data_IF_743306617594
#
_entry.id   IF_743306617594
#
_cell.length_a   1.000
_cell.length_b   1.000
_cell.length_c   1.000
_cell.angle_alpha   90.00
_cell.angle_beta   90.00
_cell.angle_gamma   90.00
#
_symmetry.space_group_name_H-M   'P 1'
#
loop_
_entity.id
_entity.type
_entity.pdbx_description
1 polymer ?
#
# COMPACT_ATOMS: atom_id res chain seq x y z
N UNK A 1 -15.16 3.14 -14.04
CA UNK A 1 -14.93 3.36 -12.32
C UNK A 1 -13.70 3.56 -12.06
N UNK A 2 -12.97 4.54 -10.83
CA UNK A 2 -11.46 4.73 -10.73
C UNK A 2 -11.30 3.63 -10.19
N UNK A 3 -9.75 2.91 -10.59
CA UNK A 3 -9.49 1.47 -10.83
C UNK A 3 -9.30 1.21 -9.46
N UNK A 4 -9.59 2.21 -8.18
CA UNK A 4 -9.39 1.52 -7.18
C UNK A 4 -7.81 1.97 -6.57
N UNK A 5 -7.13 2.88 -5.72
CA UNK A 5 -5.88 2.67 -5.20
C UNK A 5 -5.57 4.48 -5.03
N UNK A 6 -5.93 5.21 -6.32
CA UNK A 6 -5.99 6.75 -6.08
C UNK A 6 -5.76 7.29 -4.96
N UNK A 7 -5.37 8.53 -4.81
CA UNK A 7 -5.80 9.26 -3.63
C UNK A 7 -6.63 10.11 -4.15
N UNK A 8 -7.50 10.07 -2.51
CA UNK A 8 -9.38 10.32 -3.03
C UNK A 8 -9.29 11.64 -2.92
N UNK A 9 -10.12 12.25 -3.56
CA UNK A 9 -10.32 13.62 -3.88
C UNK A 9 -10.46 14.71 -2.21
N UNK A 10 -11.33 14.00 -1.66
CA UNK A 10 -11.58 14.13 -0.20
C UNK A 10 -10.10 14.81 0.54
N UNK A 11 -9.17 14.23 0.27
CA UNK A 11 -7.57 14.53 1.19
C UNK A 11 -7.52 15.80 0.99
N UNK A 12 -7.45 15.87 -0.20
CA UNK A 12 -6.79 17.18 -0.72
C UNK A 12 -8.19 18.53 -0.37
N UNK A 13 -9.17 17.95 -0.79
CA UNK A 13 -10.58 18.68 -0.08
C UNK A 13 -10.21 19.52 1.10
N UNK A 14 -10.00 18.37 2.45
CA UNK A 14 -10.36 18.73 3.59
C UNK A 14 -8.69 19.22 4.02
N UNK A 15 -7.52 18.56 3.49
CA UNK A 15 -6.29 18.99 4.09
C UNK A 15 -6.57 20.90 3.54
N UNK A 16 -6.87 21.25 2.49
CA UNK A 16 -7.17 22.47 1.34
C UNK A 16 -7.56 23.37 2.55
N UNK A 17 -8.93 23.21 3.21
CA UNK A 17 -9.86 23.51 3.81
C UNK A 17 -9.41 23.28 5.16
N UNK A 18 -8.64 23.02 6.00
CA UNK A 18 -8.33 23.08 6.91
C UNK A 18 -7.23 24.04 6.96
N UNK A 19 -6.15 24.11 5.99
CA UNK A 19 -5.40 25.18 5.59
C UNK A 19 -5.43 26.52 5.88
N UNK A 20 -6.91 26.63 5.35
CA UNK A 20 -7.74 27.97 4.93
C UNK A 20 -8.43 28.14 6.11
N UNK A 21 -8.83 27.36 7.06
CA UNK A 21 -9.37 27.54 8.13
C UNK A 21 -8.23 28.63 9.26
N UNK A 22 -7.14 27.46 9.24
CA UNK A 22 -5.98 28.31 10.05
C UNK A 22 -5.58 29.37 9.75
N UNK A 23 -5.66 29.39 8.41
CA UNK A 23 -5.50 31.31 8.15
C UNK A 23 -6.31 31.96 8.55
N UNK A 24 -7.73 31.93 8.96
CA UNK A 24 -8.59 32.37 8.85
C UNK A 24 -8.97 32.24 10.63
N UNK A 25 -8.12 32.24 11.47
CA UNK A 25 -8.32 32.25 12.99
C UNK A 25 -9.61 32.74 13.78
N UNK A 26 -10.08 33.98 12.94
CA UNK A 26 -11.20 34.69 13.94
C UNK A 26 -12.40 33.83 13.93
N UNK A 27 -13.26 32.92 12.94
CA UNK A 27 -14.03 32.26 12.94
C UNK A 27 -13.65 30.97 14.07
N UNK A 28 -12.34 30.24 14.37
CA UNK A 28 -12.13 29.15 14.80
C UNK A 28 -12.01 29.88 16.60
N UNK A 29 -12.13 31.01 16.49
CA UNK A 29 -11.89 31.69 18.13
C UNK A 29 -13.26 31.70 18.40
N UNK A 30 -14.25 32.03 17.61
CA UNK A 30 -15.50 31.58 17.88
C UNK A 30 -16.25 30.34 18.37
N UNK A 31 -15.83 29.62 17.40
CA UNK A 31 -15.86 27.92 17.53
C UNK A 31 -15.39 27.39 18.90
N UNK A 32 -14.43 27.83 19.06
CA UNK A 32 -13.34 27.14 20.19
C UNK A 32 -13.55 27.99 21.66
N UNK A 33 -14.09 29.22 21.24
CA UNK A 33 -14.43 29.95 22.59
C UNK A 33 -15.57 29.64 23.37
N UNK A 34 -16.39 28.23 22.81
CA UNK A 34 -17.50 27.69 23.65
C UNK A 34 -17.33 26.10 24.38
N UNK A 35 -15.77 26.14 23.96
CA UNK A 35 -15.60 24.41 24.56
C UNK A 35 -14.18 24.51 24.87
N UNK A 36 -13.63 23.66 25.54
CA UNK A 36 -12.27 23.31 26.34
C UNK A 36 -10.95 22.66 25.10
N UNK A 37 -11.68 22.71 23.69
CA UNK A 37 -10.60 22.18 22.99
C UNK A 37 -9.72 22.97 22.57
N UNK A 38 -8.51 22.69 22.60
CA UNK A 38 -7.21 23.92 21.83
C UNK A 38 -7.16 23.54 20.15
N UNK A 39 -6.42 24.66 18.88
CA UNK A 39 -6.83 24.22 18.05
C UNK A 39 -5.78 23.32 17.52
N UNK A 40 -5.04 22.71 18.74
CA UNK A 40 -3.84 21.86 17.86
C UNK A 40 -4.90 20.37 18.02
N UNK A 41 -5.50 19.97 19.16
CA UNK A 41 -6.63 18.98 19.36
C UNK A 41 -7.90 18.80 18.04
N UNK A 42 -8.14 20.13 17.93
CA UNK A 42 -9.12 20.03 17.03
C UNK A 42 -8.65 19.79 15.44
N UNK A 43 -7.39 20.20 15.30
CA UNK A 43 -6.62 19.91 13.96
C UNK A 43 -6.49 18.05 14.33
N UNK A 44 -5.73 17.50 14.89
CA UNK A 44 -5.55 16.56 15.40
C UNK A 44 -6.90 15.43 15.13
N UNK A 45 -7.72 15.67 15.89
CA UNK A 45 -9.44 14.87 15.56
C UNK A 45 -9.57 14.99 13.91
N UNK A 46 -9.55 16.65 13.58
CA UNK A 46 -10.13 16.43 11.88
C UNK A 46 -9.50 15.70 11.24
N UNK A 47 -8.05 15.67 11.39
CA UNK A 47 -7.26 14.41 10.53
C UNK A 47 -7.61 13.13 10.26
N UNK A 48 -7.88 12.64 12.06
CA UNK A 48 -8.08 11.69 12.66
C UNK A 48 -9.75 10.94 11.89
N UNK A 49 -10.23 11.88 11.92
CA UNK A 49 -11.83 11.79 11.44
C UNK A 49 -11.58 11.29 9.93
N UNK A 50 -10.71 12.43 9.17
CA UNK A 50 -10.29 12.23 7.61
C UNK A 50 -10.12 10.45 7.55
N UNK A 51 -9.31 10.17 8.35
CA UNK A 51 -8.60 8.86 8.57
C UNK A 51 -9.30 7.79 8.24
N UNK A 52 -10.16 7.83 9.64
CA UNK A 52 -11.66 7.02 9.94
C UNK A 52 -12.67 7.20 8.51
N UNK A 53 -12.84 8.22 8.04
CA UNK A 53 -13.37 8.07 7.00
C UNK A 53 -12.73 7.30 5.80
N UNK A 54 -11.77 7.25 5.67
CA UNK A 54 -10.71 6.54 5.07
C UNK A 54 -10.95 5.06 4.67
N UNK A 55 -10.64 4.60 5.94
CA UNK A 55 -10.77 3.31 6.19
C UNK A 55 -12.24 2.79 5.73
N UNK A 56 -13.02 3.47 6.39
CA UNK A 56 -14.31 3.12 5.72
C UNK A 56 -14.47 2.83 4.17
N UNK A 57 -13.96 4.02 3.22
CA UNK A 57 -14.04 3.75 2.12
C UNK A 57 -13.06 2.90 1.71
N UNK A 58 -12.23 2.60 2.05
CA UNK A 58 -11.36 1.57 1.60
C UNK A 58 -12.04 -0.18 1.96
N UNK A 59 -12.72 -0.14 3.09
CA UNK A 59 -13.84 -1.29 2.94
C UNK A 59 -14.35 -1.71 1.61
N UNK A 60 -15.36 -0.71 1.34
CA UNK A 60 -15.56 -1.33 0.16
C UNK A 60 -14.82 -1.72 -1.24
N UNK A 61 -13.37 -1.39 -1.12
CA UNK A 61 -12.46 -2.06 -2.38
C UNK A 61 -12.38 -3.65 -2.49
N UNK A 62 -13.06 -4.11 -3.43
CA UNK A 62 -13.31 -5.31 -3.72
C UNK A 62 -11.97 -6.23 -3.52
N UNK A 63 -10.51 -5.97 -3.34
CA UNK A 63 -9.39 -6.34 -2.92
C UNK A 63 -8.73 -6.02 -2.01
N UNK A 64 -8.09 -7.03 -0.71
CA UNK A 64 -8.00 -6.75 0.17
C UNK A 64 -6.46 -5.73 0.13
N UNK A 65 -5.39 -6.17 -1.35
CA UNK A 65 -3.79 -6.10 -1.15
C UNK A 65 -4.39 -4.75 -1.66
N UNK A 66 -5.91 -3.68 -2.51
CA UNK A 66 -5.81 -2.88 -2.96
C UNK A 66 -6.09 -1.47 -1.89
N UNK A 67 -7.04 -2.50 -0.93
CA UNK A 67 -6.90 -1.65 0.00
C UNK A 67 -6.08 -1.01 0.89
N UNK A 68 -5.14 -1.94 0.98
CA UNK A 68 -3.44 -1.32 1.45
C UNK A 68 -3.25 -0.35 0.92
N UNK A 69 -2.81 -0.77 -0.86
CA UNK A 69 -2.79 0.57 -1.34
C UNK A 69 -3.16 1.56 -1.37
N UNK A 70 -4.34 1.72 -1.10
CA UNK A 70 -5.54 2.97 -0.75
C UNK A 70 -4.91 3.51 0.70
N UNK A 71 -5.01 2.82 1.04
CA UNK A 71 -4.40 3.21 2.40
C UNK A 71 -3.08 3.87 2.85
N UNK A 72 -2.69 3.38 1.93
CA UNK A 72 -0.66 3.71 2.23
C UNK A 72 -0.77 5.18 0.90
N UNK A 73 -1.56 5.42 0.03
CA UNK A 73 -1.21 6.40 -0.76
C UNK A 73 -2.00 7.55 -0.44
N UNK A 74 -2.93 7.60 0.26
CA UNK A 74 -4.13 8.32 1.09
C UNK A 74 -3.43 8.68 2.80
N UNK A 75 -2.72 8.08 3.01
CA UNK A 75 -1.72 8.40 4.63
C UNK A 75 -0.31 9.51 4.10
N UNK A 76 0.16 8.63 2.93
CA UNK A 76 1.30 9.61 2.39
C UNK A 76 0.78 11.28 1.92
N UNK A 77 -0.67 11.38 1.05
CA UNK A 77 -0.85 12.53 0.74
C UNK A 77 -0.79 13.27 1.84
N UNK A 78 -1.68 12.57 2.73
CA UNK A 78 -2.08 13.97 4.38
C UNK A 78 -1.04 14.01 5.13
N UNK A 79 0.21 13.18 5.29
CA UNK A 79 1.76 13.34 6.09
C UNK A 79 2.09 14.50 4.70
N UNK A 80 2.34 14.58 3.57
CA UNK A 80 2.88 15.44 2.93
C UNK A 80 2.16 16.50 2.89
N UNK A 81 0.67 16.56 2.88
CA UNK A 81 0.06 17.91 2.81
C UNK A 81 0.17 19.03 4.89
N UNK A 82 0.00 17.88 5.40
CA UNK A 82 0.65 18.27 6.52
C UNK A 82 1.88 19.08 6.73
N UNK A 83 3.10 18.59 6.71
CA UNK A 83 4.18 19.09 6.35
C UNK A 83 4.61 19.89 5.57
N UNK A 84 4.13 20.44 4.85
CA UNK A 84 4.19 21.48 3.86
C UNK A 84 3.32 22.24 4.10
N UNK A 85 2.80 22.30 4.92
CA UNK A 85 1.60 23.75 5.71
C UNK A 85 2.35 23.89 7.16
N UNK A 86 3.15 25.10 7.45
CA UNK A 86 3.55 25.69 8.30
C UNK A 86 2.29 26.07 9.68
N UNK A 87 1.02 26.56 9.23
CA UNK A 87 0.21 26.38 9.72
C UNK A 87 -0.67 25.39 10.45
N UNK A 88 -0.48 23.35 9.69
CA UNK A 88 -1.35 22.48 10.40
C UNK A 88 0.09 21.93 11.21
N UNK A 89 1.56 22.19 10.46
CA UNK A 89 2.53 21.51 10.98
C UNK A 89 3.07 21.91 12.50
N UNK A 90 2.64 23.15 12.85
CA UNK A 90 3.48 23.52 13.83
C UNK A 90 2.28 23.49 14.91
N UNK A 91 0.97 22.92 14.48
CA UNK A 91 -0.42 22.73 15.62
C UNK A 91 -0.05 20.86 15.79
N UNK A 92 0.50 20.34 15.34
CA UNK A 92 0.64 18.63 15.20
C UNK A 92 1.40 18.17 16.39
N UNK A 93 1.18 16.75 17.22
CA UNK A 93 1.86 16.50 18.49
C UNK A 93 3.40 16.57 18.34
N UNK A 94 4.07 16.12 18.41
CA UNK A 94 5.88 15.45 18.20
C UNK A 94 4.92 14.33 17.95
N UNK A 95 6.23 13.59 17.48
CA UNK A 95 5.38 11.95 16.84
C UNK A 95 5.14 11.51 15.67
N UNK A 96 3.80 12.49 15.76
CA UNK A 96 2.51 12.63 15.04
C UNK A 96 3.04 11.88 13.27
N UNK A 97 3.85 12.59 12.80
CA UNK A 97 4.32 12.03 11.14
C UNK A 97 4.97 10.30 11.39
N UNK A 98 6.21 10.47 12.37
CA UNK A 98 6.60 8.97 12.64
C UNK A 98 5.36 8.21 12.83
N UNK A 99 4.23 8.41 13.38
CA UNK A 99 3.00 7.40 13.68
C UNK A 99 2.45 6.45 12.73
N UNK A 100 2.48 8.09 11.47
CA UNK A 100 1.96 7.63 9.96
C UNK A 100 2.77 6.95 9.78
N UNK A 101 4.31 7.43 9.60
CA UNK A 101 5.46 6.37 8.67
C UNK A 101 4.87 4.84 9.42
N UNK A 102 4.89 4.54 10.28
CA UNK A 102 5.12 3.35 10.95
C UNK A 102 3.47 2.65 10.60
N UNK A 103 2.78 3.61 9.95
CA UNK A 103 1.44 2.55 9.93
C UNK A 103 1.51 2.62 7.99
N UNK A 104 2.29 3.20 7.34
CA UNK A 104 2.48 3.22 5.94
C UNK A 104 2.88 2.17 5.33
N UNK A 105 4.58 1.43 6.85
CA UNK A 105 5.29 0.34 6.42
C UNK A 105 4.11 -0.90 6.73
N UNK A 106 3.23 -0.53 7.74
CA UNK A 106 2.00 -1.41 8.15
C UNK A 106 1.04 -1.92 7.06
N UNK A 107 0.90 -0.81 6.52
CA UNK A 107 -0.03 -1.60 4.64
C UNK A 107 1.31 -2.46 3.80
N UNK A 108 2.37 -1.72 3.80
CA UNK A 108 3.07 -2.57 2.89
C UNK A 108 2.95 -3.99 3.17
N UNK A 109 3.71 -4.06 4.36
CA UNK A 109 3.68 -5.43 4.85
C UNK A 109 2.31 -6.23 4.90
N UNK A 110 0.89 -5.80 4.73
CA UNK A 110 -0.19 -6.55 4.78
C UNK A 110 -0.37 -6.10 3.25
N UNK A 111 -0.04 -5.59 2.91
CA UNK A 111 -0.30 -5.86 1.35
C UNK A 111 0.65 -6.70 0.69
N UNK A 112 1.92 -7.32 1.22
CA UNK A 112 2.64 -8.09 0.66
C UNK A 112 1.78 -9.85 1.37
N UNK A 113 1.52 -9.43 2.51
CA UNK A 113 0.64 -10.91 3.34
C UNK A 113 -0.33 -10.98 2.40
N UNK A 114 -1.04 -10.51 1.70
CA UNK A 114 -2.22 -10.36 1.64
C UNK A 114 -2.39 -10.95 -0.20
N UNK A 115 -1.27 -10.14 -0.83
CA UNK A 115 -1.44 -10.07 -2.44
C UNK A 115 -0.20 -11.45 -2.89
N UNK A 116 0.71 -11.33 -2.12
CA UNK A 116 2.30 -12.14 -2.44
C UNK A 116 2.59 -13.29 -2.20
N UNK A 117 2.39 -13.63 -0.42
CA UNK A 117 2.33 -14.85 0.11
C UNK A 117 1.90 -15.78 -0.30
N UNK A 118 0.34 -15.73 -0.65
CA UNK A 118 -0.55 -16.38 -1.43
C UNK A 118 0.51 -17.01 -2.85
N UNK A 119 1.07 -16.36 -3.42
CA UNK A 119 1.54 -16.71 -4.76
C UNK A 119 3.27 -17.31 -4.53
N UNK A 120 3.62 -16.84 -3.48
CA UNK A 120 5.36 -17.55 -3.02
C UNK A 120 5.00 -18.53 -2.39
N UNK A 121 3.56 -19.38 -1.82
CA UNK A 121 3.52 -19.94 -1.04
C UNK A 121 3.30 -21.14 -2.17
N UNK A 122 2.99 -21.22 -3.27
CA UNK A 122 2.52 -22.04 -4.46
C UNK A 122 4.29 -22.64 -4.59
N UNK A 123 5.33 -22.51 -4.54
CA UNK A 123 6.64 -22.90 -4.46
C UNK A 123 7.14 -23.57 -2.81
N UNK A 124 6.12 -23.69 -1.95
CA UNK A 124 6.69 -23.82 -0.82
C UNK A 124 5.60 -25.37 -0.78
N UNK A 125 5.17 -26.13 -1.04
CA UNK A 125 4.79 -27.46 -1.28
C UNK A 125 5.85 -28.47 -0.59
N UNK A 126 5.20 -28.99 0.97
CA UNK A 126 6.24 -30.04 1.01
C UNK A 126 5.90 -31.41 0.32
N UNK A 127 7.11 -31.99 -0.15
CA UNK A 127 7.11 -32.99 -0.74
C UNK A 127 6.84 -34.70 0.42
N UNK A 128 5.34 -34.68 0.62
CA UNK A 128 4.88 -35.76 1.85
C UNK A 128 3.89 -36.19 2.38
N UNK A 129 2.63 -35.11 1.53
CA UNK A 129 1.57 -35.62 2.01
C UNK A 129 0.98 -36.25 0.49
N UNK A 130 0.55 -37.71 0.58
CA UNK A 130 -0.19 -38.66 -0.71
C UNK A 130 -0.44 -38.18 -1.60
N UNK A 131 -0.54 -38.47 -2.99
CA UNK A 131 -0.55 -37.60 -4.18
C UNK A 131 -0.01 -36.59 -5.30
N UNK A 132 1.61 -37.26 -5.62
CA UNK A 132 2.37 -37.02 -6.40
C UNK A 132 1.99 -36.80 -7.80
N UNK A 133 0.96 -37.55 -8.43
CA UNK A 133 0.27 -37.82 -9.72
C UNK A 133 -0.83 -36.53 -10.04
N UNK A 134 -1.42 -35.65 -8.65
CA UNK A 134 -1.97 -34.79 -8.80
C UNK A 134 -1.63 -33.41 -8.69
N UNK A 135 -0.77 -33.22 -8.33
CA UNK A 135 -0.27 -32.13 -8.26
C UNK A 135 0.18 -30.98 -9.28
N UNK A 136 -0.35 -30.41 -9.99
CA UNK A 136 0.10 -29.22 -10.81
C UNK A 136 1.20 -28.67 -10.60
N UNK A 137 2.51 -28.85 -11.53
CA UNK A 137 3.52 -28.55 -11.10
C UNK A 137 4.53 -27.14 -10.51
N UNK A 138 4.57 -27.48 -9.12
CA UNK A 138 4.91 -26.03 -8.43
C UNK A 138 5.03 -24.37 -8.78
N UNK A 139 5.63 -24.93 -9.84
CA UNK A 139 6.06 -23.42 -10.97
C UNK A 139 5.47 -23.41 -11.87
N UNK A 140 4.40 -24.04 -12.27
CA UNK A 140 3.27 -23.95 -13.06
C UNK A 140 2.36 -23.23 -12.48
N UNK A 141 1.63 -23.70 -11.20
CA UNK A 141 1.10 -22.83 -10.68
C UNK A 141 1.14 -21.44 -9.40
N UNK A 142 2.58 -21.41 -9.56
CA UNK A 142 3.50 -20.26 -9.20
C UNK A 142 3.36 -19.13 -9.93
N UNK A 143 3.52 -19.52 -11.29
CA UNK A 143 4.12 -18.54 -12.74
C UNK A 143 1.98 -18.11 -12.82
N UNK A 144 1.08 -19.18 -12.88
CA UNK A 144 0.21 -18.52 -13.48
C UNK A 144 -0.43 -17.46 -12.05
N UNK A 145 -0.24 -17.91 -10.76
CA UNK A 145 -0.85 -17.08 -9.66
C UNK A 145 0.12 -15.76 -9.97
N UNK A 146 1.53 -15.23 -10.41
CA UNK A 146 2.23 -14.48 -10.32
C UNK A 146 1.63 -14.01 -11.65
N UNK A 147 1.49 -14.38 -12.99
CA UNK A 147 0.96 -13.37 -14.10
C UNK A 147 -0.48 -12.83 -13.77
N UNK A 148 -1.24 -13.41 -12.81
CA UNK A 148 -2.28 -13.05 -12.61
C UNK A 148 -2.70 -11.81 -11.60
N UNK A 149 -1.26 -12.07 -11.23
CA UNK A 149 -1.33 -11.23 -9.91
C UNK A 149 -0.49 -9.56 -10.44
N UNK A 150 0.36 -9.65 -11.32
CA UNK A 150 0.84 -9.12 -11.83
C UNK A 150 -0.30 -8.20 -13.02
N UNK A 151 -0.96 -9.02 -13.33
CA UNK A 151 -1.87 -8.61 -14.54
C UNK A 151 -3.01 -7.46 -13.71
N UNK A 152 -3.57 -8.22 -12.85
CA UNK A 152 -4.37 -7.34 -11.94
C UNK A 152 -3.78 -5.96 -11.12
N UNK A 153 -2.44 -5.81 -10.99
CA UNK A 153 -1.84 -4.86 -10.25
C UNK A 153 -1.11 -3.91 -10.84
N UNK A 154 -1.24 -4.01 -12.41
CA UNK A 154 0.00 -3.00 -12.86
C UNK A 154 -1.62 -2.10 -13.36
N UNK A 155 -2.43 -2.30 -13.68
CA UNK A 155 -3.70 -1.11 -13.36
C UNK A 155 -3.96 -0.22 -11.83
N UNK A 156 -3.61 -0.82 -10.84
CA UNK A 156 -3.54 0.03 -9.98
C UNK A 156 -2.74 1.36 -9.74
N UNK A 157 -3.12 2.44 -8.99
CA UNK A 157 -2.61 3.74 -9.49
C UNK A 157 -1.67 3.71 -7.81
N UNK A 158 -0.44 4.42 -7.80
CA UNK A 158 0.39 4.47 -7.20
C UNK A 158 1.14 6.21 -7.46
N UNK A 159 0.15 7.32 -7.15
CA UNK A 159 0.99 8.67 -8.14
C UNK A 159 2.37 9.03 -7.25
N UNK A 160 2.41 8.18 -5.84
CA UNK A 160 3.83 8.79 -5.34
C UNK A 160 5.20 8.14 -6.36
N UNK A 161 5.86 8.16 -6.72
CA UNK A 161 7.04 7.42 -7.26
C UNK A 161 7.95 6.50 -6.48
N UNK A 162 8.05 7.63 -5.21
CA UNK A 162 9.01 7.47 -4.20
C UNK A 162 7.55 5.34 -3.81
N UNK A 163 6.96 5.84 -3.24
CA UNK A 163 6.05 4.73 -2.55
C UNK A 163 5.72 3.58 -3.68
N UNK A 164 5.50 3.79 -5.13
CA UNK A 164 6.06 2.91 -6.12
C UNK A 164 7.12 2.06 -6.30
N UNK A 165 8.37 2.94 -6.12
CA UNK A 165 9.72 1.92 -6.12
C UNK A 165 9.37 1.57 -5.01
N UNK A 166 9.09 1.87 -3.85
CA UNK A 166 9.37 1.16 -2.66
C UNK A 166 7.75 0.01 -2.71
N UNK A 167 7.49 -0.17 -2.74
CA UNK A 167 6.10 -1.45 -3.24
C UNK A 167 6.66 -2.29 -4.26
N UNK A 168 7.18 -2.05 -5.20
CA UNK A 168 7.96 -2.53 -6.26
C UNK A 168 9.09 -3.36 -6.39
N UNK A 169 10.03 -2.80 -4.75
CA UNK A 169 11.01 -3.72 -4.15
C UNK A 169 10.92 -4.33 -3.07
N UNK A 170 10.18 -3.73 -2.46
CA UNK A 170 9.50 -5.06 -1.35
C UNK A 170 8.81 -6.62 -2.01
N UNK A 171 8.29 -6.13 -2.83
CA UNK A 171 7.68 -7.17 -3.99
C UNK A 171 8.91 -8.19 -4.54
N UNK A 172 9.35 -7.01 -5.21
CA UNK A 172 10.60 -8.02 -5.49
C UNK A 172 11.98 -8.79 -4.60
N UNK A 173 12.09 -8.51 -3.56
CA UNK A 173 12.57 -8.83 -2.19
C UNK A 173 11.87 -10.16 -1.34
N UNK A 174 10.35 -10.42 -1.70
CA UNK A 174 9.48 -11.38 -1.58
C UNK A 174 9.72 -12.38 -2.42
N UNK A 175 9.51 -11.67 -3.78
CA UNK A 175 8.95 -12.96 -4.81
C UNK A 175 10.53 -13.60 -5.46
N UNK A 176 11.79 -13.00 -5.61
CA UNK A 176 12.54 -13.24 -6.52
C UNK A 176 13.59 -14.47 -5.35
N UNK A 177 13.63 -13.81 -4.39
CA UNK A 177 14.44 -14.67 -3.65
C UNK A 177 13.77 -16.24 -3.28
N UNK A 178 12.04 -16.15 -3.25
CA UNK A 178 11.97 -17.46 -2.83
C UNK A 178 12.11 -18.19 -4.04
N UNK A 179 12.02 -17.43 -5.48
CA UNK A 179 11.60 -18.59 -7.00
C UNK A 179 12.70 -19.14 -6.71
N UNK A 180 14.52 -18.17 -6.42
CA UNK A 180 15.68 -18.66 -7.17
C UNK A 180 15.73 -19.64 -5.91
N UNK A 181 15.31 -19.81 -4.69
CA UNK A 181 15.35 -20.78 -3.58
C UNK A 181 14.56 -22.09 -4.31
N UNK A 182 13.65 -22.00 -4.63
CA UNK A 182 13.27 -22.93 -5.32
C UNK A 182 13.74 -23.47 -6.62
N UNK A 183 14.07 -22.97 -7.38
CA UNK A 183 15.23 -23.29 -8.39
C UNK A 183 16.23 -23.92 -8.05
N UNK A 184 16.58 -23.98 -7.36
CA UNK A 184 18.21 -23.98 -6.65
C UNK A 184 18.16 -25.84 -5.56
N UNK A 185 16.55 -25.89 -5.26
CA UNK A 185 16.12 -26.89 -4.25
C UNK A 185 15.63 -27.88 -5.18
N UNK A 186 15.48 -27.46 -6.44
CA UNK A 186 15.01 -28.54 -7.79
C UNK A 186 15.73 -28.59 -9.29
N UNK A 187 17.44 -29.04 -9.20
CA UNK A 187 17.60 -28.77 -10.13
C UNK A 187 17.14 -29.83 -11.09
N UNK A 188 16.55 -30.40 -11.37
CA UNK A 188 15.30 -31.36 -12.04
C UNK A 188 14.86 -30.60 -12.91
N UNK A 189 14.16 -28.89 -12.84
CA UNK A 189 13.29 -28.27 -13.12
C UNK A 189 13.90 -27.51 -14.46
N UNK A 190 14.02 -27.76 -15.92
CA UNK A 190 13.92 -27.44 -16.30
C UNK A 190 13.39 -25.97 -16.89
N UNK A 191 13.53 -24.88 -16.44
CA UNK A 191 12.96 -23.27 -16.49
C UNK A 191 13.46 -23.05 -18.00
N UNK A 192 11.94 -22.59 -18.79
CA UNK A 192 11.93 -22.21 -20.17
C UNK A 192 12.71 -20.95 -19.86
N UNK A 193 13.23 -20.82 -21.26
CA UNK A 193 13.78 -19.51 -21.80
C UNK A 193 12.83 -18.06 -21.47
N UNK A 194 12.99 -17.13 -20.81
CA UNK A 194 12.23 -15.99 -20.88
C UNK A 194 11.39 -16.15 -19.16
N UNK A 195 11.99 -17.57 -18.84
CA UNK A 195 11.24 -17.72 -16.98
C UNK A 195 11.88 -17.06 -16.25
N UNK A 196 13.58 -17.30 -16.68
CA UNK A 196 14.27 -16.97 -15.45
C UNK A 196 13.65 -15.51 -14.10
N UNK A 197 14.65 -15.34 -13.02
CA UNK A 197 14.59 -14.58 -12.08
C UNK A 197 14.45 -12.77 -12.40
N UNK A 198 15.72 -12.73 -13.50
CA UNK A 198 14.80 -11.67 -14.14
C UNK A 198 13.76 -11.07 -15.19
N UNK A 199 13.37 -12.13 -15.28
CA UNK A 199 11.71 -12.02 -16.55
C UNK A 199 10.73 -11.27 -15.35
N UNK A 200 10.95 -12.33 -14.17
CA UNK A 200 10.15 -12.00 -12.88
C UNK A 200 10.23 -10.42 -12.76
N UNK A 201 11.59 -9.80 -12.09
CA UNK A 201 11.68 -8.61 -11.92
C UNK A 201 11.34 -7.75 -13.07
N UNK A 202 11.47 -8.04 -14.46
CA UNK A 202 10.71 -6.85 -15.38
C UNK A 202 9.87 -7.04 -15.23
N UNK A 203 8.68 -7.73 -14.43
CA UNK A 203 7.02 -7.89 -14.80
C UNK A 203 7.13 -7.07 -13.29
N UNK A 204 7.67 -7.32 -12.38
CA UNK A 204 7.45 -6.63 -10.77
C UNK A 204 7.82 -5.29 -10.80
N UNK A 205 8.84 -4.78 -12.02
CA UNK A 205 8.76 -3.03 -12.34
C UNK A 205 7.91 -2.71 -13.11
N UNK A 206 6.67 -3.29 -14.02
CA UNK A 206 5.48 -2.51 -14.12
C UNK A 206 4.50 -2.60 -13.54
N UNK A 207 4.70 -2.93 -12.35
CA UNK A 207 3.25 -2.89 -11.81
C UNK A 207 3.05 -1.67 -11.31
N UNK A 208 1.60 -1.15 -10.99
CA UNK A 208 1.36 0.41 -10.97
C UNK A 208 1.82 1.16 -12.07
N UNK A 209 1.89 0.70 -13.25
CA UNK A 209 1.68 2.01 -14.04
C UNK A 209 0.62 2.21 -14.68
N UNK A 210 -0.75 2.23 -13.95
CA UNK A 210 -2.34 2.81 -13.72
C UNK A 210 -2.54 4.05 -14.00
#
# INVERSE_FOLDING_TARGET
MPQGGEEHPSVGFWMGYLRCMLRNRVPLYFVLAGGDQDEASLVTELISCLEAALEDKSAALAFPGLRQVFMLNNTSAIVRCAVRSDAIGMLLPPGWAGAREERMEGYIRDYLRVSWAPVVSRLGGKPGAMNALRRRHPLSAFHSAFQNACSMQTGWKVPSPVLRGDLRMAVSETVVPAYRRYLDSHPEVNVPAGRGAEELRRHLSELFEG
#
